data_IF_093849864429
#
_entry.id   IF_093849864429
#
_cell.length_a   1.000
_cell.length_b   1.000
_cell.length_c   1.000
_cell.angle_alpha   90.00
_cell.angle_beta   90.00
_cell.angle_gamma   90.00
#
_symmetry.space_group_name_H-M   'P 1'
#
loop_
_entity.id
_entity.type
_entity.pdbx_description
1 polymer ?
#
# COMPACT_ATOMS: atom_id res chain seq x y z
N UNK A 1 80.49 -25.17 38.23
CA UNK A 1 79.30 -24.92 38.70
C UNK A 1 78.44 -24.91 37.67
N UNK A 2 78.46 -25.10 36.77
CA UNK A 2 77.48 -24.67 35.21
C UNK A 2 76.29 -26.08 34.89
N UNK A 3 76.25 -26.86 35.37
CA UNK A 3 75.75 -27.98 34.93
C UNK A 3 73.95 -27.97 35.31
N UNK A 4 73.89 -27.33 36.41
CA UNK A 4 72.35 -27.80 36.76
C UNK A 4 71.37 -26.34 35.97
N UNK A 5 71.78 -25.20 35.62
CA UNK A 5 71.14 -24.03 34.40
C UNK A 5 70.44 -24.55 33.13
N UNK A 6 71.76 -25.60 32.61
CA UNK A 6 70.78 -26.44 31.37
C UNK A 6 69.51 -27.00 31.22
N UNK A 7 69.66 -27.99 32.00
CA UNK A 7 68.38 -28.63 32.52
C UNK A 7 67.05 -27.87 32.67
N UNK A 8 67.26 -27.02 33.75
CA UNK A 8 66.36 -26.52 33.85
C UNK A 8 65.25 -25.26 32.52
N UNK A 9 66.60 -24.86 31.66
CA UNK A 9 65.84 -24.30 30.04
C UNK A 9 65.00 -24.94 29.41
N UNK A 10 65.48 -25.99 29.27
CA UNK A 10 65.20 -27.41 28.43
C UNK A 10 63.64 -27.66 28.75
N UNK A 11 63.81 -27.80 30.31
CA UNK A 11 62.67 -28.59 30.46
C UNK A 11 61.58 -27.52 30.50
N UNK A 12 61.86 -26.40 31.12
CA UNK A 12 61.05 -25.29 30.25
C UNK A 12 59.94 -25.05 28.72
N UNK A 13 61.25 -24.92 28.19
CA UNK A 13 60.97 -25.29 26.81
C UNK A 13 60.39 -26.37 26.60
N UNK A 14 60.36 -27.68 26.78
CA UNK A 14 59.72 -28.54 26.44
C UNK A 14 57.94 -28.40 27.69
N UNK A 15 57.58 -27.96 28.42
CA UNK A 15 56.71 -27.57 29.03
C UNK A 15 56.26 -26.35 28.07
N UNK A 16 56.81 -25.37 27.53
CA UNK A 16 56.19 -24.17 26.59
C UNK A 16 55.54 -24.89 25.76
N UNK A 17 56.90 -25.67 24.70
CA UNK A 17 55.67 -26.38 23.18
C UNK A 17 54.57 -27.36 23.84
N UNK A 18 55.33 -27.66 24.56
CA UNK A 18 53.32 -29.13 24.76
C UNK A 18 52.28 -28.02 25.15
N UNK A 19 52.60 -26.66 26.37
CA UNK A 19 51.26 -26.06 26.41
C UNK A 19 50.82 -25.56 25.63
N UNK A 20 51.80 -24.70 24.47
CA UNK A 20 51.33 -23.73 23.40
C UNK A 20 50.72 -24.80 21.94
N UNK A 21 51.36 -26.17 21.74
CA UNK A 21 50.84 -26.86 21.02
C UNK A 21 49.29 -27.44 21.22
N UNK A 22 49.13 -27.81 22.45
CA UNK A 22 47.99 -28.47 23.23
C UNK A 22 46.34 -27.21 22.77
N UNK A 23 47.16 -25.84 23.24
CA UNK A 23 45.67 -24.80 22.31
C UNK A 23 45.80 -24.65 21.22
N UNK A 24 46.47 -24.69 20.79
CA UNK A 24 46.13 -24.46 18.77
C UNK A 24 45.75 -25.90 18.39
N UNK A 25 45.91 -26.98 18.68
CA UNK A 25 44.91 -28.29 17.91
C UNK A 25 44.24 -28.51 18.60
N UNK A 26 43.60 -27.82 19.83
CA UNK A 26 42.31 -28.15 20.43
C UNK A 26 41.38 -26.57 19.55
N UNK A 27 41.86 -25.88 19.20
CA UNK A 27 40.58 -24.71 18.55
C UNK A 27 40.43 -25.31 16.93
N UNK A 28 41.35 -26.30 16.31
CA UNK A 28 41.12 -25.98 14.99
C UNK A 28 39.49 -26.62 14.44
N UNK A 29 39.04 -27.77 15.30
CA UNK A 29 37.96 -28.15 14.99
C UNK A 29 36.38 -26.95 15.50
N UNK A 30 37.12 -26.35 16.88
CA UNK A 30 36.09 -25.32 16.84
C UNK A 30 35.65 -23.85 15.70
N UNK A 31 36.89 -23.31 15.30
CA UNK A 31 36.86 -22.98 13.86
C UNK A 31 35.56 -22.88 12.88
N UNK A 32 36.31 -24.44 12.88
CA UNK A 32 35.99 -24.79 11.45
C UNK A 32 34.18 -24.86 11.46
N UNK A 33 33.59 -25.82 12.57
CA UNK A 33 32.49 -25.87 12.92
C UNK A 33 31.66 -23.97 12.79
N UNK A 34 31.74 -23.09 13.70
CA UNK A 34 31.52 -21.44 13.68
C UNK A 34 32.20 -21.17 12.35
N UNK A 35 32.74 -21.24 11.45
CA UNK A 35 32.51 -21.11 10.25
C UNK A 35 32.07 -22.12 9.56
N UNK A 36 31.33 -22.83 9.50
CA UNK A 36 30.02 -23.33 8.95
C UNK A 36 28.81 -22.94 9.30
N UNK A 37 28.92 -23.00 10.54
CA UNK A 37 27.47 -21.96 10.88
C UNK A 37 26.96 -20.61 10.50
N UNK A 38 28.32 -19.82 10.34
CA UNK A 38 28.01 -18.92 10.11
C UNK A 38 27.52 -18.69 8.40
N UNK A 39 28.32 -19.82 7.69
CA UNK A 39 28.18 -19.46 6.62
C UNK A 39 26.75 -20.20 6.41
N UNK A 40 26.07 -20.92 6.64
CA UNK A 40 24.93 -21.50 7.05
C UNK A 40 24.01 -20.42 7.38
N UNK A 41 24.10 -19.64 8.52
CA UNK A 41 23.21 -18.72 8.72
C UNK A 41 22.97 -17.46 7.58
N UNK A 42 24.03 -17.15 7.38
CA UNK A 42 24.48 -16.48 6.22
C UNK A 42 23.35 -16.68 5.13
N UNK A 43 23.64 -18.10 4.50
CA UNK A 43 22.62 -18.12 3.13
C UNK A 43 21.26 -18.13 3.63
N UNK A 44 20.96 -18.98 4.72
CA UNK A 44 19.58 -18.82 5.95
C UNK A 44 18.84 -17.66 5.27
N UNK A 45 19.71 -16.47 5.97
CA UNK A 45 19.38 -15.07 5.85
C UNK A 45 19.15 -14.32 4.60
N UNK A 46 19.75 -14.77 3.71
CA UNK A 46 20.16 -14.17 2.40
C UNK A 46 18.77 -14.88 1.44
N UNK A 47 18.85 -16.05 2.17
CA UNK A 47 16.95 -16.52 1.47
C UNK A 47 16.02 -16.21 2.18
N UNK A 48 15.70 -16.18 3.10
CA UNK A 48 14.87 -15.44 4.21
C UNK A 48 14.66 -13.38 3.58
N UNK A 49 15.60 -13.03 3.30
CA UNK A 49 15.87 -11.57 2.67
C UNK A 49 14.78 -11.72 1.52
N UNK A 50 15.49 -12.47 0.77
CA UNK A 50 14.97 -12.81 -0.63
C UNK A 50 13.72 -13.44 -0.86
N UNK A 51 13.23 -13.89 -0.20
CA UNK A 51 11.79 -14.59 0.14
C UNK A 51 11.07 -13.08 0.58
N UNK A 52 11.21 -12.52 1.80
CA UNK A 52 10.74 -11.29 1.75
C UNK A 52 10.70 -10.60 1.12
N UNK A 53 11.10 -10.25 -0.16
CA UNK A 53 11.43 -9.22 -0.61
C UNK A 53 10.47 -9.27 -2.35
N UNK A 54 9.89 -10.67 -2.36
CA UNK A 54 9.77 -11.31 -3.13
C UNK A 54 7.84 -11.18 -2.82
N UNK A 55 7.66 -11.17 -1.60
CA UNK A 55 6.52 -11.05 -1.03
C UNK A 55 5.96 -9.64 -0.64
N UNK A 56 6.98 -9.02 -0.83
CA UNK A 56 6.73 -7.36 -0.95
C UNK A 56 6.56 -6.80 -2.24
N UNK A 57 7.38 -8.00 -3.35
CA UNK A 57 6.91 -7.34 -4.63
C UNK A 57 5.68 -7.95 -5.25
N UNK A 58 5.42 -9.02 -4.61
CA UNK A 58 4.23 -9.67 -5.15
C UNK A 58 2.99 -8.74 -4.34
N UNK A 59 3.02 -7.66 -3.42
CA UNK A 59 2.14 -7.38 -2.54
C UNK A 59 2.13 -5.71 -3.49
N UNK A 60 3.26 -5.17 -3.70
CA UNK A 60 3.33 -4.40 -4.89
C UNK A 60 2.85 -4.25 -5.97
N UNK A 61 2.86 -5.16 -6.78
CA UNK A 61 2.67 -5.41 -8.42
C UNK A 61 0.81 -5.76 -8.52
N UNK A 62 0.69 -6.13 -7.16
CA UNK A 62 -1.15 -6.51 -7.16
C UNK A 62 -1.62 -5.15 -6.53
N UNK A 63 -0.96 -4.13 -6.17
CA UNK A 63 -1.21 -3.28 -5.40
C UNK A 63 -1.87 -1.84 -6.74
N UNK A 64 -0.13 -1.95 -7.88
CA UNK A 64 0.03 -1.49 -9.17
C UNK A 64 -0.89 -1.52 -10.35
N UNK A 65 -1.05 -2.84 -9.83
CA UNK A 65 -2.32 -3.04 -11.35
C UNK A 65 -3.63 -3.08 -10.71
N UNK A 66 -4.11 -2.90 -9.98
CA UNK A 66 -5.55 -2.40 -9.05
C UNK A 66 -5.63 -0.98 -9.49
N UNK A 67 -4.25 -0.35 -8.74
CA UNK A 67 -4.39 1.30 -9.28
C UNK A 67 -4.56 1.95 -10.70
N UNK A 68 -3.59 1.08 -11.66
CA UNK A 68 -4.21 1.13 -13.08
C UNK A 68 -5.47 0.72 -13.54
N UNK A 69 -6.24 -0.12 -13.02
CA UNK A 69 -7.41 -0.68 -13.63
C UNK A 69 -8.35 0.66 -13.05
N UNK A 70 -8.51 1.04 -11.54
CA UNK A 70 -8.87 2.35 -11.19
C UNK A 70 -8.61 3.54 -11.69
N UNK A 71 -7.84 3.63 -12.20
CA UNK A 71 -7.47 5.24 -13.33
C UNK A 71 -7.78 4.94 -14.45
N UNK A 72 -8.13 3.60 -15.15
CA UNK A 72 -8.49 3.75 -16.24
C UNK A 72 -9.93 3.95 -16.13
N UNK A 73 -10.83 3.08 -14.89
CA UNK A 73 -12.26 3.20 -14.70
C UNK A 73 -12.56 4.89 -14.56
N UNK A 74 -11.70 5.71 -13.59
CA UNK A 74 -12.22 7.22 -13.32
C UNK A 74 -11.96 8.00 -14.71
N UNK A 75 -10.92 7.68 -15.49
CA UNK A 75 -10.93 8.49 -17.47
C UNK A 75 -12.35 7.90 -17.89
N UNK A 76 -12.93 6.56 -17.82
CA UNK A 76 -13.56 6.58 -18.38
C UNK A 76 -14.82 7.46 -17.90
N UNK A 77 -15.58 6.99 -16.78
CA UNK A 77 -16.40 7.85 -15.95
C UNK A 77 -15.94 9.37 -16.18
N UNK A 78 -15.10 10.10 -16.37
CA UNK A 78 -14.82 11.66 -16.16
C UNK A 78 -15.19 11.81 -17.93
N UNK A 79 -14.96 11.06 -18.79
CA UNK A 79 -14.87 11.51 -19.93
C UNK A 79 -16.57 11.07 -20.20
N UNK A 80 -17.44 10.07 -20.18
CA UNK A 80 -18.12 10.19 -19.99
C UNK A 80 -18.98 11.21 -19.48
N UNK A 81 -18.85 11.54 -18.39
CA UNK A 81 -19.31 12.70 -17.45
C UNK A 81 -19.17 14.32 -18.67
N UNK A 82 -17.75 14.40 -19.13
CA UNK A 82 -18.06 15.27 -20.15
C UNK A 82 -18.57 15.42 -21.20
N UNK A 83 -18.98 14.35 -21.58
CA UNK A 83 -19.77 13.64 -23.12
C UNK A 83 -21.48 14.04 -22.71
N UNK A 84 -21.56 14.08 -21.46
CA UNK A 84 -23.04 14.09 -20.66
C UNK A 84 -23.29 15.45 -20.77
N UNK A 85 -22.82 16.08 -19.84
CA UNK A 85 -22.62 17.61 -19.69
C UNK A 85 -22.64 18.57 -21.09
N UNK A 86 -21.80 18.05 -21.69
CA UNK A 86 -21.94 18.68 -23.30
C UNK A 86 -23.29 18.19 -23.92
N UNK A 87 -23.75 17.39 -23.63
CA UNK A 87 -25.13 17.08 -24.41
C UNK A 87 -26.14 17.42 -23.58
N UNK A 88 -26.31 18.07 -22.44
CA UNK A 88 -27.37 18.75 -21.70
C UNK A 88 -27.32 19.90 -22.21
N UNK A 89 -26.27 20.54 -22.81
CA UNK A 89 -27.15 22.21 -23.11
C UNK A 89 -27.42 22.34 -24.58
N UNK A 90 -27.78 21.24 -25.08
CA UNK A 90 -28.51 20.70 -26.23
C UNK A 90 -29.94 20.00 -25.92
N UNK A 91 -30.05 19.91 -24.62
CA UNK A 91 -31.44 19.48 -24.61
C UNK A 91 -31.62 20.02 -23.50
N UNK A 92 -31.34 20.58 -22.87
CA UNK A 92 -31.70 21.63 -21.78
C UNK A 92 -32.63 23.00 -22.23
N UNK A 93 -33.61 23.58 -21.62
CA UNK A 93 -33.76 24.71 -22.20
C UNK A 93 -33.22 26.11 -21.30
N UNK A 94 -32.70 26.05 -20.12
CA UNK A 94 -32.71 26.90 -18.84
C UNK A 94 -33.93 26.87 -17.90
N UNK A 95 -34.94 26.08 -18.03
CA UNK A 95 -36.69 26.23 -17.50
C UNK A 95 -36.08 26.28 -16.06
N UNK A 96 -37.46 27.26 -14.90
CA UNK A 96 -36.74 27.07 -13.26
C UNK A 96 -37.56 26.07 -13.02
N UNK A 97 -37.08 24.72 -12.78
CA UNK A 97 -37.63 23.46 -12.20
C UNK A 97 -37.74 23.43 -10.66
N UNK A 98 -37.01 23.82 -9.84
CA UNK A 98 -36.82 23.81 -8.41
C UNK A 98 -36.80 25.28 -8.44
N UNK A 99 -37.72 25.48 -6.89
CA UNK A 99 -37.80 26.73 -6.06
C UNK A 99 -37.51 26.98 -5.03
N UNK A 100 -37.09 28.01 -4.63
CA UNK A 100 -36.24 28.30 -3.50
C UNK A 100 -36.94 27.59 -2.37
N UNK A 101 -37.75 27.39 -1.63
CA UNK A 101 -38.50 26.26 -1.05
C UNK A 101 -38.12 24.45 -0.58
N UNK A 102 -38.35 24.28 -2.20
CA UNK A 102 -37.15 22.91 -2.25
C UNK A 102 -36.35 22.73 -2.57
N UNK A 103 -35.71 23.74 -2.97
CA UNK A 103 -34.31 24.23 -3.51
C UNK A 103 -33.33 23.54 -1.65
N UNK A 104 -34.04 24.75 -0.76
CA UNK A 104 -33.20 24.52 0.93
C UNK A 104 -33.52 23.32 1.43
N UNK A 105 -34.70 22.12 1.01
CA UNK A 105 -34.54 21.31 1.70
C UNK A 105 -33.88 20.29 1.08
N UNK A 106 -33.17 20.64 -0.46
CA UNK A 106 -32.47 19.42 -1.30
C UNK A 106 -30.90 20.08 -0.44
N UNK A 107 -30.98 21.15 -0.07
CA UNK A 107 -29.54 21.80 0.32
C UNK A 107 -28.91 21.34 1.99
N UNK A 108 -29.93 20.97 2.27
CA UNK A 108 -30.17 20.28 4.03
C UNK A 108 -30.38 19.08 4.23
N UNK A 109 -30.32 18.25 3.15
CA UNK A 109 -30.71 17.08 3.15
C UNK A 109 -28.84 16.04 3.81
N UNK A 110 -28.77 15.25 4.69
CA UNK A 110 -27.81 14.56 4.76
C UNK A 110 -26.99 13.49 3.75
N UNK A 111 -25.83 13.60 3.86
CA UNK A 111 -25.22 13.09 2.85
C UNK A 111 -25.52 13.35 1.63
N UNK A 112 -26.03 14.94 1.31
CA UNK A 112 -25.75 15.19 -0.76
C UNK A 112 -25.37 16.26 -0.42
N UNK A 113 -24.28 16.09 -0.99
CA UNK A 113 -23.19 17.53 -1.66
C UNK A 113 -24.42 18.06 -3.02
N UNK A 114 -24.63 18.99 -2.67
CA UNK A 114 -25.50 19.83 -3.71
C UNK A 114 -24.66 21.53 -4.60
N UNK A 115 -23.58 20.72 -4.99
CA UNK A 115 -22.35 21.47 -5.37
C UNK A 115 -22.82 21.83 -6.91
N UNK A 116 -22.93 23.07 -7.91
CA UNK A 116 -22.99 23.62 -8.94
C UNK A 116 -24.85 23.69 -8.76
N UNK A 117 -25.48 23.76 -7.93
CA UNK A 117 -27.20 24.39 -7.62
C UNK A 117 -26.63 25.59 -7.11
N UNK A 118 -27.55 26.85 -7.20
CA UNK A 118 -27.79 27.75 -6.68
C UNK A 118 -28.02 27.65 -5.62
N UNK A 119 -27.46 28.39 -4.33
CA UNK A 119 -27.21 28.76 -3.20
C UNK A 119 -28.46 29.29 -2.31
N UNK A 120 -29.07 29.03 -1.54
CA UNK A 120 -30.08 29.64 -1.16
C UNK A 120 -29.89 29.81 0.12
N UNK A 121 -29.71 31.44 0.38
CA UNK A 121 -29.29 31.86 2.17
C UNK A 121 -29.74 31.49 3.36
N UNK A 122 -29.60 30.53 4.01
CA UNK A 122 -30.14 30.29 5.25
C UNK A 122 -31.18 31.07 6.23
N UNK A 123 -31.58 32.50 5.62
CA UNK A 123 -32.18 33.62 5.98
C UNK A 123 -32.98 34.82 5.13
N UNK A 124 -34.06 35.41 5.89
CA UNK A 124 -35.08 35.93 5.00
C UNK A 124 -34.32 37.20 4.26
N UNK A 125 -33.89 37.19 3.46
CA UNK A 125 -33.80 38.33 2.35
C UNK A 125 -32.55 38.08 1.75
N UNK A 126 -33.31 37.35 0.20
CA UNK A 126 -32.42 38.12 -0.83
C UNK A 126 -33.82 38.34 -2.24
N UNK A 127 -33.67 39.63 -2.68
CA UNK A 127 -34.46 40.00 -3.90
C UNK A 127 -34.17 39.41 -5.09
N UNK A 128 -34.59 37.87 -5.52
CA UNK A 128 -33.56 37.04 -6.09
C UNK A 128 -34.09 35.84 -6.05
N UNK A 129 -35.19 35.22 -6.11
CA UNK A 129 -35.56 33.89 -5.98
C UNK A 129 -34.75 33.03 -6.44
N UNK A 130 -33.76 32.80 -5.69
CA UNK A 130 -33.00 31.40 -6.01
C UNK A 130 -33.96 30.27 -6.65
N UNK A 131 -33.28 29.96 -8.09
CA UNK A 131 -34.41 28.94 -8.74
C UNK A 131 -33.23 28.13 -9.54
N UNK A 132 -33.50 26.87 -9.20
CA UNK A 132 -32.44 25.37 -10.65
C UNK A 132 -33.48 25.32 -11.43
N UNK A 133 -32.78 25.77 -12.67
CA UNK A 133 -33.27 25.33 -13.79
C UNK A 133 -33.01 23.82 -13.58
N UNK A 134 -34.00 23.46 -15.11
CA UNK A 134 -33.79 22.05 -15.72
C UNK A 134 -31.99 21.80 -15.92
N UNK A 135 -31.71 22.62 -16.37
CA UNK A 135 -29.76 22.64 -16.79
C UNK A 135 -29.00 22.50 -15.57
N UNK A 136 -29.57 23.01 -14.48
CA UNK A 136 -28.84 23.30 -13.31
C UNK A 136 -28.83 21.38 -12.24
N UNK A 137 -30.31 21.12 -12.13
CA UNK A 137 -30.53 19.79 -11.70
C UNK A 137 -29.96 19.23 -12.96
N UNK A 138 -29.77 18.40 -13.93
CA UNK A 138 -29.05 17.80 -14.73
C UNK A 138 -27.92 17.84 -14.37
N UNK A 139 -27.35 19.05 -14.53
CA UNK A 139 -25.69 18.63 -14.29
C UNK A 139 -25.67 18.25 -13.03
N UNK A 140 -25.91 18.46 -11.68
CA UNK A 140 -25.55 18.26 -10.64
C UNK A 140 -26.41 16.65 -10.42
N UNK A 141 -26.68 15.98 -11.27
CA UNK A 141 -27.33 14.43 -11.37
C UNK A 141 -26.10 13.47 -11.75
N UNK A 142 -25.59 14.41 -13.27
CA UNK A 142 -24.68 13.50 -13.76
C UNK A 142 -23.56 13.66 -12.35
N UNK A 143 -23.16 15.01 -11.95
CA UNK A 143 -22.15 15.10 -11.29
C UNK A 143 -22.24 14.00 -9.62
N UNK A 144 -23.40 13.94 -9.40
CA UNK A 144 -23.83 13.17 -8.49
C UNK A 144 -23.44 11.48 -8.84
N UNK A 145 -23.98 11.12 -9.98
CA UNK A 145 -23.75 9.75 -10.51
C UNK A 145 -22.75 9.58 -10.23
N UNK A 146 -21.44 10.47 -11.30
CA UNK A 146 -19.98 10.19 -11.53
C UNK A 146 -19.45 10.16 -10.42
N UNK A 147 -19.71 10.53 -8.69
CA UNK A 147 -19.29 10.74 -7.89
C UNK A 147 -19.26 9.29 -7.06
N UNK A 148 -20.94 8.85 -7.23
CA UNK A 148 -21.21 7.73 -6.73
C UNK A 148 -20.49 6.79 -7.67
N UNK A 149 -20.24 6.48 -8.76
CA UNK A 149 -19.22 5.82 -9.63
C UNK A 149 -18.31 5.57 -9.30
N UNK A 150 -17.35 6.65 -9.10
CA UNK A 150 -16.29 6.58 -8.17
C UNK A 150 -15.90 5.78 -7.00
N UNK A 151 -17.25 6.28 -6.18
CA UNK A 151 -17.13 5.40 -4.73
C UNK A 151 -17.27 4.48 -4.93
N UNK A 152 -17.64 3.51 -5.71
CA UNK A 152 -18.72 2.24 -5.94
C UNK A 152 -16.85 1.60 -6.73
N UNK A 153 -16.38 1.62 -7.49
CA UNK A 153 -15.32 1.51 -8.04
C UNK A 153 -13.94 1.42 -7.17
N UNK A 154 -13.84 2.49 -6.30
CA UNK A 154 -13.43 2.38 -5.44
C UNK A 154 -13.30 1.10 -4.32
N UNK A 155 -14.35 1.13 -3.60
CA UNK A 155 -15.09 -0.02 -2.63
C UNK A 155 -14.98 -1.25 -3.22
N UNK A 156 -15.22 -1.56 -4.94
CA UNK A 156 -14.94 -2.45 -5.37
C UNK A 156 -13.15 -3.23 -5.35
N UNK A 157 -12.44 -2.37 -5.56
CA UNK A 157 -10.77 -2.57 -6.32
C UNK A 157 -10.45 -2.79 -4.82
N UNK A 158 -11.17 -2.16 -3.68
CA UNK A 158 -10.63 -2.47 -2.21
C UNK A 158 -11.23 -3.83 -1.54
N UNK A 159 -12.44 -4.12 -2.04
CA UNK A 159 -13.07 -6.15 -1.81
C UNK A 159 -12.03 -6.87 -2.69
N UNK A 160 -11.70 -6.70 -4.02
CA UNK A 160 -10.85 -7.26 -4.45
C UNK A 160 -9.50 -7.70 -4.10
N UNK A 161 -9.11 -6.83 -3.44
CA UNK A 161 -7.73 -6.63 -2.71
C UNK A 161 -7.47 -7.65 -1.14
N UNK A 162 -8.73 -7.24 -0.75
CA UNK A 162 -8.94 -8.30 0.91
C UNK A 162 -9.42 -9.80 0.47
N UNK A 163 -10.70 -9.81 -0.71
CA UNK A 163 -10.59 -10.79 -1.01
C UNK A 163 -9.86 -12.12 -1.53
N UNK A 164 -8.81 -11.54 -2.63
CA UNK A 164 -7.72 -12.70 -3.33
C UNK A 164 -7.03 -12.95 -2.39
N UNK A 165 -6.64 -13.91 -1.51
CA UNK A 165 -5.54 -14.21 -1.08
C UNK A 165 -4.04 -14.33 -1.98
N UNK A 166 -2.95 -13.78 -1.63
CA UNK A 166 -2.04 -13.84 -1.81
C UNK A 166 -1.67 -15.63 -1.73
N UNK A 167 -1.59 -15.95 -2.96
CA UNK A 167 -0.89 -17.77 -3.17
C UNK A 167 0.33 -17.84 -2.09
N UNK A 168 0.79 -17.62 -0.82
CA UNK A 168 1.57 -18.10 -0.35
C UNK A 168 1.95 -18.66 -0.87
N UNK A 169 3.68 -19.20 -1.42
CA UNK A 169 4.34 -19.96 -1.71
C UNK A 169 4.67 -20.81 0.02
N UNK A 170 3.96 -21.38 0.13
CA UNK A 170 4.45 -22.62 1.40
C UNK A 170 5.84 -22.52 1.15
N UNK A 171 6.71 -22.14 2.13
CA UNK A 171 8.23 -22.66 2.10
C UNK A 171 8.50 -24.00 2.28
N UNK A 172 9.28 -24.64 1.80
CA UNK A 172 9.93 -25.77 2.20
C UNK A 172 10.05 -26.10 3.67
N UNK A 173 9.08 -27.63 4.02
CA UNK A 173 8.91 -27.59 5.44
C UNK A 173 9.95 -28.76 5.14
N UNK A 174 11.39 -28.63 5.74
CA UNK A 174 12.50 -28.90 6.17
C UNK A 174 11.79 -30.48 6.86
N UNK A 175 12.23 -31.41 6.19
CA UNK A 175 11.77 -32.57 6.90
C UNK A 175 13.01 -32.79 7.81
N UNK A 176 13.53 -33.68 8.61
CA UNK A 176 13.54 -34.30 9.89
C UNK A 176 14.85 -35.12 9.23
#
# INVERSE_FOLDING_TARGET
MSGASIGWVEFLLAVAIGAGGGWVLGRMPLHTELAQLTATHATERAAAASAAAQAMLEAQTRGDLLSAGLLQQQTYIDRLKQEKTHAIVQATTGSACLREPALRLLNSAPGLSVAGLPQTPSGPAAAGRATASDTDLTSWAIDAGAAYETCRARLDALIDFITRPAIHATAPTAAP
#
